data_IF_221045056578
#
_entry.id   IF_221045056578
#
_cell.length_a   1.000
_cell.length_b   1.000
_cell.length_c   1.000
_cell.angle_alpha   90.00
_cell.angle_beta   90.00
_cell.angle_gamma   90.00
#
_symmetry.space_group_name_H-M   'P 1'
#
loop_
_entity.id
_entity.type
_entity.pdbx_description
1 polymer ?
#
# COMPACT_ATOMS: atom_id res chain seq x y z
N UNK A 1 9.28 16.02 14.77
CA UNK A 1 9.56 15.90 13.63
C UNK A 1 9.04 14.47 12.43
N UNK A 2 8.26 14.77 12.00
CA UNK A 2 7.89 13.62 10.88
C UNK A 2 8.98 13.33 9.77
N UNK A 3 9.39 12.81 9.58
CA UNK A 3 10.53 12.24 8.40
C UNK A 3 10.06 12.84 7.26
N UNK A 4 8.97 12.26 6.59
CA UNK A 4 8.32 12.77 5.44
C UNK A 4 7.92 14.17 5.61
N UNK A 5 7.89 15.18 6.13
CA UNK A 5 7.67 16.27 6.42
C UNK A 5 8.57 17.17 5.61
N UNK A 6 7.72 18.04 4.56
CA UNK A 6 8.48 19.36 3.85
C UNK A 6 9.28 20.29 4.75
N UNK A 7 8.84 20.53 6.05
CA UNK A 7 9.27 21.54 6.78
C UNK A 7 10.88 20.34 6.68
N UNK A 8 11.16 19.51 7.04
CA UNK A 8 12.30 18.39 7.64
C UNK A 8 13.47 18.61 6.34
N UNK A 9 12.86 18.56 5.13
CA UNK A 9 13.62 18.07 4.23
C UNK A 9 14.24 19.94 3.70
N UNK A 10 13.01 21.12 3.51
CA UNK A 10 14.30 22.38 3.60
C UNK A 10 15.06 22.60 4.50
N UNK A 11 15.15 22.07 5.91
CA UNK A 11 16.06 22.59 6.70
C UNK A 11 17.24 21.62 6.46
N UNK A 12 17.06 20.42 6.16
CA UNK A 12 18.50 19.58 5.79
C UNK A 12 19.17 20.26 4.60
N UNK A 13 18.22 20.71 3.85
CA UNK A 13 18.62 21.55 2.30
C UNK A 13 19.31 22.62 2.96
N UNK A 14 18.96 23.27 3.57
CA UNK A 14 19.55 24.83 3.83
C UNK A 14 20.58 23.99 4.42
N UNK A 15 20.71 22.91 5.56
CA UNK A 15 21.95 22.98 6.40
C UNK A 15 23.10 22.35 5.57
N UNK A 16 22.80 21.48 4.38
CA UNK A 16 24.00 21.01 3.97
C UNK A 16 24.96 22.06 3.06
N UNK A 17 23.71 23.23 2.29
CA UNK A 17 23.92 24.28 2.38
C UNK A 17 25.44 25.26 2.70
N UNK A 18 24.91 25.23 4.31
CA UNK A 18 25.85 25.87 5.25
C UNK A 18 27.12 24.86 5.50
N UNK A 19 26.92 23.49 5.54
CA UNK A 19 27.69 22.64 5.36
C UNK A 19 28.85 22.52 5.00
N UNK A 20 28.64 23.32 3.40
CA UNK A 20 29.53 23.10 1.91
C UNK A 20 29.85 24.59 2.18
N UNK A 21 29.50 25.65 2.81
CA UNK A 21 29.61 27.29 2.89
C UNK A 21 30.69 27.01 4.15
N UNK A 22 30.64 26.73 4.94
CA UNK A 22 31.13 26.94 6.42
C UNK A 22 32.83 26.33 6.11
N UNK A 23 33.16 25.16 5.57
CA UNK A 23 34.57 25.29 5.25
C UNK A 23 35.38 25.88 4.16
N UNK A 24 34.33 26.39 3.10
CA UNK A 24 34.96 27.53 2.26
C UNK A 24 35.72 28.84 2.70
N UNK A 25 34.84 29.02 4.10
CA UNK A 25 34.72 30.40 4.39
C UNK A 25 35.87 30.46 5.40
N UNK A 26 35.27 29.59 6.25
CA UNK A 26 36.29 29.54 7.74
C UNK A 26 37.43 28.65 7.94
N UNK A 27 38.01 27.88 6.96
CA UNK A 27 38.89 27.15 7.04
C UNK A 27 40.32 27.00 7.38
N UNK A 28 40.54 28.11 6.71
CA UNK A 28 41.91 29.09 6.71
C UNK A 28 41.54 30.36 7.88
N UNK A 29 40.46 30.68 8.49
CA UNK A 29 40.35 31.84 9.14
C UNK A 29 40.26 31.56 10.18
N UNK A 30 40.20 30.57 11.05
CA UNK A 30 39.85 30.16 12.17
C UNK A 30 41.22 30.72 13.19
N UNK A 31 41.11 31.62 14.52
CA UNK A 31 41.89 31.88 15.30
C UNK A 31 42.55 30.91 16.69
N UNK A 32 43.48 30.61 17.49
CA UNK A 32 43.20 29.79 18.69
C UNK A 32 44.47 28.80 18.22
N UNK A 33 44.43 28.21 19.18
CA UNK A 33 45.98 27.08 19.40
C UNK A 33 45.19 25.92 18.21
N UNK A 34 46.95 25.04 17.90
CA UNK A 34 46.94 24.16 16.67
C UNK A 34 45.77 22.92 16.66
N UNK A 35 45.87 22.59 18.18
CA UNK A 35 44.58 21.60 18.33
C UNK A 35 43.26 21.99 18.20
N UNK A 36 42.92 23.00 18.52
CA UNK A 36 41.69 23.47 18.56
C UNK A 36 40.86 24.02 16.88
N UNK A 37 41.82 24.17 16.17
CA UNK A 37 41.75 24.39 14.85
C UNK A 37 41.85 23.43 14.09
N UNK A 38 42.54 22.08 14.61
CA UNK A 38 42.06 20.71 14.30
C UNK A 38 41.06 20.29 14.30
N UNK A 39 40.38 20.39 15.72
CA UNK A 39 39.33 19.81 15.90
C UNK A 39 37.84 20.75 15.22
N UNK A 40 37.89 21.67 15.47
CA UNK A 40 36.97 23.20 14.64
C UNK A 40 36.94 22.18 12.84
N UNK A 41 37.92 21.56 12.54
CA UNK A 41 38.28 21.52 11.30
C UNK A 41 37.27 19.79 11.17
N UNK A 42 37.63 19.26 11.73
CA UNK A 42 37.08 17.96 11.84
C UNK A 42 35.60 17.87 12.26
N UNK A 43 34.83 19.32 13.28
CA UNK A 43 33.61 18.82 13.70
C UNK A 43 32.98 19.59 12.00
N UNK A 44 33.57 20.59 11.80
CA UNK A 44 33.23 20.80 9.93
C UNK A 44 32.73 19.76 8.96
N UNK A 45 34.07 19.02 8.86
CA UNK A 45 33.84 17.86 8.33
C UNK A 45 32.73 16.89 8.61
N UNK A 46 32.58 16.57 9.71
CA UNK A 46 31.64 15.58 10.15
C UNK A 46 30.48 16.22 10.00
N UNK A 47 29.84 17.16 10.53
CA UNK A 47 29.07 18.24 9.56
C UNK A 47 28.28 18.41 8.53
N UNK A 48 29.63 18.37 7.89
CA UNK A 48 29.47 18.30 6.31
C UNK A 48 28.76 16.81 5.81
N UNK A 49 30.02 15.47 6.29
CA UNK A 49 29.62 14.84 5.93
C UNK A 49 28.29 13.84 6.60
N UNK A 50 27.87 14.26 7.76
CA UNK A 50 26.52 13.97 8.68
C UNK A 50 25.61 14.54 7.96
N UNK A 51 25.32 15.72 7.46
CA UNK A 51 23.93 16.28 7.07
C UNK A 51 23.60 15.68 5.43
N UNK A 52 25.15 15.28 4.26
CA UNK A 52 25.01 14.89 3.32
C UNK A 52 24.48 13.45 3.39
N UNK A 53 24.48 12.73 4.42
CA UNK A 53 24.10 11.65 4.59
C UNK A 53 22.55 11.23 4.88
N UNK A 54 22.45 12.26 6.13
CA UNK A 54 20.92 12.40 6.17
C UNK A 54 19.86 13.56 4.86
N UNK A 55 20.73 14.17 4.52
CA UNK A 55 20.17 14.26 3.06
C UNK A 55 19.66 13.34 2.13
N UNK A 56 20.22 12.25 1.72
CA UNK A 56 20.24 11.58 0.81
C UNK A 56 19.09 10.89 1.62
N UNK A 57 19.39 10.52 2.92
CA UNK A 57 18.59 9.50 3.38
C UNK A 57 16.98 9.92 3.44
N UNK A 58 17.08 11.32 3.47
CA UNK A 58 15.36 11.95 3.33
C UNK A 58 15.15 11.67 2.23
N UNK A 59 16.08 11.94 1.45
CA UNK A 59 15.48 12.14 -0.29
C UNK A 59 14.70 10.55 -0.54
N UNK A 60 15.49 9.60 -0.20
CA UNK A 60 15.17 8.14 -0.80
C UNK A 60 13.75 8.01 0.24
N UNK A 61 13.71 8.08 1.19
CA UNK A 61 12.50 8.28 2.41
C UNK A 61 11.30 9.16 2.13
N UNK A 62 11.22 9.69 1.09
CA UNK A 62 10.40 11.02 1.15
C UNK A 62 9.99 10.45 -0.28
N UNK A 63 10.95 9.64 -1.45
CA UNK A 63 10.67 9.19 -2.28
C UNK A 63 10.09 7.28 -1.92
N UNK A 64 10.69 6.89 -1.33
CA UNK A 64 9.73 5.80 -0.61
C UNK A 64 8.90 5.35 0.30
N UNK A 65 8.43 6.51 0.40
CA UNK A 65 7.69 6.34 1.96
C UNK A 65 8.07 5.35 3.09
N UNK A 66 9.03 5.08 3.76
CA UNK A 66 9.20 3.91 4.31
C UNK A 66 9.25 4.00 5.76
N UNK A 67 9.39 5.65 6.18
CA UNK A 67 9.18 5.64 7.68
C UNK A 67 8.64 7.21 8.06
N UNK A 68 7.70 7.35 8.88
CA UNK A 68 6.92 8.24 9.30
C UNK A 68 7.37 9.32 10.20
N UNK A 69 8.25 8.47 11.27
CA UNK A 69 8.99 9.31 12.36
C UNK A 69 10.62 8.57 12.62
N UNK A 70 10.93 8.99 13.57
CA UNK A 70 12.09 8.88 13.98
C UNK A 70 12.10 7.40 15.41
N UNK A 71 10.76 7.40 15.13
CA UNK A 71 10.39 5.90 16.21
C UNK A 71 10.35 4.96 15.24
N UNK A 72 10.19 5.17 14.33
CA UNK A 72 10.12 4.19 12.82
C UNK A 72 11.39 3.62 12.35
N UNK A 73 12.09 4.44 12.81
CA UNK A 73 14.26 4.29 12.08
C UNK A 73 15.11 3.70 13.02
N UNK A 74 13.91 4.27 14.60
CA UNK A 74 15.09 3.60 15.93
C UNK A 74 14.60 2.66 16.55
N UNK A 75 13.19 1.90 15.58
CA UNK A 75 12.65 0.90 16.23
C UNK A 75 12.49 0.77 17.73
N UNK A 76 11.45 2.39 18.18
CA UNK A 76 11.12 2.26 18.97
C UNK A 76 9.68 2.53 19.19
N UNK A 77 9.07 2.77 17.70
CA UNK A 77 7.45 2.67 17.78
C UNK A 77 6.61 1.41 18.03
N UNK A 78 6.09 1.63 19.27
CA UNK A 78 4.93 0.76 19.28
C UNK A 78 3.46 1.51 19.26
N UNK A 79 2.38 0.87 18.53
CA UNK A 79 1.26 1.31 18.38
C UNK A 79 -0.09 0.68 19.45
N UNK A 80 0.52 -0.82 19.94
CA UNK A 80 -0.39 -1.67 20.54
C UNK A 80 -0.64 -1.56 21.92
N UNK A 81 -1.82 -1.18 22.63
CA UNK A 81 -1.78 -0.97 23.41
C UNK A 81 -2.47 -1.77 24.62
N UNK A 82 -3.12 -2.63 23.66
CA UNK A 82 -3.38 -4.41 23.78
C UNK A 82 -3.40 -5.20 23.10
N UNK A 83 -3.33 -6.43 23.29
CA UNK A 83 -3.52 -7.96 22.23
C UNK A 83 -4.21 -8.48 23.40
N UNK A 84 -5.51 -8.78 23.41
CA UNK A 84 -6.31 -9.90 23.81
C UNK A 84 -6.08 -11.05 23.14
N UNK A 85 -6.46 -11.98 23.39
CA UNK A 85 -6.88 -13.50 22.70
C UNK A 85 -7.88 -13.13 21.99
N UNK A 86 -8.41 -13.04 21.29
CA UNK A 86 -9.51 -12.50 20.43
C UNK A 86 -10.52 -14.35 19.63
N UNK A 87 -9.49 -14.76 20.03
CA UNK A 87 -10.30 -16.43 19.54
C UNK A 87 -10.09 -16.18 17.70
N UNK A 88 -11.11 -17.22 17.15
CA UNK A 88 -10.74 -17.77 15.50
C UNK A 88 -11.50 -16.37 15.35
N UNK A 89 -12.90 -16.00 15.38
CA UNK A 89 -13.62 -15.07 15.23
C UNK A 89 -12.95 -13.42 14.57
N UNK A 90 -11.83 -13.42 15.37
CA UNK A 90 -11.38 -11.89 16.12
C UNK A 90 -12.19 -11.09 16.04
N UNK A 91 -12.79 -11.06 17.14
CA UNK A 91 -13.33 -10.03 17.83
C UNK A 91 -13.51 -10.61 19.27
N UNK A 92 -12.90 -11.32 19.82
CA UNK A 92 -13.25 -11.69 20.96
C UNK A 92 -14.41 -12.05 22.05
N UNK A 93 -15.19 -12.24 20.72
CA UNK A 93 -17.15 -12.57 21.58
C UNK A 93 -17.49 -11.42 21.40
N UNK A 94 -17.18 -10.41 20.98
CA UNK A 94 -17.72 -8.41 20.94
C UNK A 94 -18.46 -8.48 19.67
N UNK A 95 -19.73 -8.26 20.28
CA UNK A 95 -20.86 -8.23 19.18
C UNK A 95 -20.82 -7.05 18.32
N UNK A 96 -20.26 -6.54 16.87
CA UNK A 96 -19.66 -5.53 16.55
C UNK A 96 -20.69 -4.53 16.11
N UNK A 97 -21.94 -5.31 15.84
CA UNK A 97 -23.08 -4.32 15.97
C UNK A 97 -23.61 -3.30 17.28
N UNK A 98 -23.28 -4.06 18.19
CA UNK A 98 -23.58 -3.56 19.38
C UNK A 98 -22.49 -2.37 20.36
N UNK A 99 -21.43 -2.62 19.20
CA UNK A 99 -20.10 -1.47 19.25
C UNK A 99 -20.76 0.04 19.09
N UNK A 100 -20.62 0.78 20.21
CA UNK A 100 -20.71 1.93 20.13
C UNK A 100 -20.07 2.99 18.74
N UNK A 101 -20.86 3.85 18.30
CA UNK A 101 -19.94 4.94 17.14
C UNK A 101 -18.74 5.25 17.78
N UNK A 102 -17.90 5.29 17.03
CA UNK A 102 -16.32 5.68 16.91
C UNK A 102 -16.76 6.97 16.10
N UNK A 103 -16.66 8.10 16.49
CA UNK A 103 -16.84 9.78 16.18
C UNK A 103 -14.89 10.37 16.34
N UNK A 104 -15.10 10.55 15.31
CA UNK A 104 -13.60 10.60 15.14
C UNK A 104 -13.36 12.79 14.62
N UNK A 105 -12.55 13.36 15.36
CA UNK A 105 -11.78 14.31 14.30
C UNK A 105 -10.51 14.43 13.48
N UNK A 106 -11.04 14.86 12.19
CA UNK A 106 -10.16 14.80 11.21
C UNK A 106 -9.01 16.20 10.89
N UNK A 107 -7.95 15.84 10.98
CA UNK A 107 -7.38 16.94 10.36
C UNK A 107 -6.40 16.55 8.97
N UNK A 108 -5.99 18.16 8.44
CA UNK A 108 -5.53 17.29 7.39
C UNK A 108 -3.99 17.49 7.11
N UNK A 109 -4.11 16.07 6.30
CA UNK A 109 -2.21 15.34 6.45
C UNK A 109 -1.68 15.79 5.95
N UNK A 110 -0.04 15.95 6.34
CA UNK A 110 0.90 16.37 6.62
C UNK A 110 2.11 15.78 5.63
N UNK A 111 2.94 16.08 4.71
CA UNK A 111 4.12 15.45 3.34
C UNK A 111 3.67 15.36 2.11
N UNK A 112 4.51 14.48 1.54
CA UNK A 112 4.45 14.73 -0.15
C UNK A 112 3.00 14.09 -0.37
N UNK A 113 2.48 14.28 -1.48
CA UNK A 113 1.06 14.32 -1.66
C UNK A 113 -0.28 14.42 -1.16
N UNK A 114 0.14 14.70 -0.15
CA UNK A 114 -1.22 14.99 0.80
C UNK A 114 -2.31 15.97 0.76
N UNK A 115 -1.63 17.04 0.42
CA UNK A 115 -2.01 18.17 -0.41
C UNK A 115 -2.75 18.23 -1.34
N UNK A 116 -2.73 17.35 -2.17
CA UNK A 116 -3.32 17.45 -3.66
C UNK A 116 -4.50 16.72 -3.72
N UNK A 117 -4.83 16.48 -4.79
CA UNK A 117 -6.63 16.15 -5.03
C UNK A 117 -7.46 16.79 -3.98
N UNK A 118 -7.66 17.81 -3.53
CA UNK A 118 -8.84 18.19 -2.54
C UNK A 118 -8.11 17.91 -1.12
N UNK A 119 -7.18 17.19 -1.32
CA UNK A 119 -6.11 16.90 0.52
C UNK A 119 -6.90 15.94 1.16
N UNK A 120 -5.86 15.39 2.12
CA UNK A 120 -6.02 13.99 2.51
C UNK A 120 -6.07 14.03 3.51
N UNK A 121 -6.82 13.51 4.30
CA UNK A 121 -7.18 13.61 5.71
C UNK A 121 -6.35 12.53 6.95
N UNK A 122 -6.34 13.20 7.86
CA UNK A 122 -5.72 12.27 8.74
C UNK A 122 -6.22 12.13 10.53
N UNK A 123 -6.49 11.13 11.12
CA UNK A 123 -6.81 10.85 12.17
C UNK A 123 -6.20 9.91 13.24
N UNK A 124 -5.94 10.13 14.54
CA UNK A 124 -5.82 9.28 15.59
C UNK A 124 -6.12 8.28 15.92
N UNK A 125 -7.03 6.73 15.77
CA UNK A 125 -7.74 5.89 15.65
C UNK A 125 -6.98 4.61 17.32
N UNK A 126 -7.63 4.99 17.90
CA UNK A 126 -7.64 3.92 19.38
C UNK A 126 -8.67 2.91 18.86
N UNK A 127 -8.59 1.86 18.72
CA UNK A 127 -9.36 0.24 18.10
C UNK A 127 -9.60 0.01 19.39
N UNK A 128 -11.04 -0.59 19.50
CA UNK A 128 -11.65 -0.77 20.29
C UNK A 128 -11.74 -2.23 20.71
N UNK A 129 -11.39 -3.33 19.11
CA UNK A 129 -11.15 -4.51 19.23
C UNK A 129 -9.70 -5.20 19.45
N UNK A 130 -8.90 -4.73 18.42
CA UNK A 130 -7.26 -4.56 18.31
C UNK A 130 -6.72 -4.56 19.71
N UNK A 131 -7.11 -3.27 20.13
CA UNK A 131 -6.08 -2.52 21.04
C UNK A 131 -4.84 -1.29 20.35
N UNK A 132 -5.29 -1.89 19.24
CA UNK A 132 -4.43 -0.84 18.42
C UNK A 132 -4.63 0.97 18.38
N UNK A 133 -3.37 1.60 18.49
CA UNK A 133 -3.63 3.28 18.70
C UNK A 133 -2.65 3.56 17.65
N UNK A 134 -3.49 4.07 16.47
CA UNK A 134 -2.53 4.26 15.40
C UNK A 134 -3.02 5.47 14.06
N UNK A 135 -2.49 6.07 13.38
CA UNK A 135 -2.47 7.22 12.53
C UNK A 135 -3.52 6.33 11.36
N UNK A 136 -4.63 6.98 10.85
CA UNK A 136 -5.36 6.10 9.84
C UNK A 136 -5.80 7.55 8.89
N UNK A 137 -5.33 7.17 7.17
CA UNK A 137 -5.11 8.24 6.45
C UNK A 137 -6.95 8.27 5.47
N UNK A 138 -7.14 9.37 5.43
CA UNK A 138 -8.77 8.99 4.20
C UNK A 138 -8.48 10.22 3.46
N UNK A 139 -9.03 10.14 2.30
CA UNK A 139 -8.86 10.65 1.15
C UNK A 139 -10.85 10.41 0.68
N UNK A 140 -11.20 11.69 0.30
CA UNK A 140 -12.56 11.70 -0.53
C UNK A 140 -12.45 11.68 -1.55
N UNK A 141 -13.89 11.12 -2.47
CA UNK A 141 -14.04 11.15 -3.89
C UNK A 141 -14.28 12.64 -3.98
N UNK A 142 -13.81 13.24 -5.48
CA UNK A 142 -14.19 14.72 -5.39
C UNK A 142 -16.20 15.10 -5.30
N UNK A 143 -16.65 13.71 -5.77
CA UNK A 143 -18.36 13.64 -5.65
C UNK A 143 -18.56 13.73 -4.13
N UNK A 144 -18.14 13.65 -3.27
CA UNK A 144 -18.11 13.16 -2.12
C UNK A 144 -18.72 14.84 -0.97
N UNK A 145 -18.50 15.98 -1.93
CA UNK A 145 -18.89 17.49 -1.84
C UNK A 145 -19.79 18.13 -2.51
N UNK A 146 -20.17 17.24 -3.83
CA UNK A 146 -20.99 17.65 -4.96
C UNK A 146 -22.91 17.28 -4.03
N UNK A 147 -22.95 18.41 -4.47
CA UNK A 147 -24.76 18.49 -3.99
C UNK A 147 -25.49 16.82 -4.52
N UNK A 148 -25.79 16.74 -6.17
CA UNK A 148 -25.67 15.46 -6.63
C UNK A 148 -25.71 14.23 -5.19
N UNK A 149 -24.55 14.09 -4.98
CA UNK A 149 -24.21 13.04 -4.17
C UNK A 149 -24.55 12.91 -2.40
N UNK A 150 -25.30 14.42 -2.31
CA UNK A 150 -25.83 14.13 -0.75
C UNK A 150 -25.92 13.27 -0.21
N UNK A 151 -26.71 12.36 -0.76
CA UNK A 151 -27.86 10.70 0.08
C UNK A 151 -26.62 9.70 -0.34
N UNK A 152 -25.44 9.50 -1.47
CA UNK A 152 -24.83 8.61 -1.99
C UNK A 152 -24.26 8.29 -0.85
N UNK A 153 -24.07 7.13 -0.70
CA UNK A 153 -23.04 6.00 -0.06
C UNK A 153 -21.65 5.95 -1.26
N UNK A 154 -20.65 5.89 -0.66
CA UNK A 154 -19.35 5.77 -1.28
C UNK A 154 -18.84 4.23 -1.70
N UNK A 155 -18.22 3.34 -2.32
CA UNK A 155 -17.39 2.24 -1.96
C UNK A 155 -15.90 2.73 -1.09
N UNK A 156 -15.86 1.58 -0.26
CA UNK A 156 -14.50 1.94 -0.36
C UNK A 156 -13.01 1.22 -0.68
N UNK A 157 -11.73 1.77 -0.52
CA UNK A 157 -10.76 0.58 -0.62
C UNK A 157 -9.80 0.46 0.35
N UNK A 158 -9.64 -0.07 1.05
CA UNK A 158 -8.72 -0.19 2.11
C UNK A 158 -7.57 -0.16 1.67
N UNK A 159 -6.33 0.61 2.10
CA UNK A 159 -4.82 0.74 0.98
C UNK A 159 -4.15 0.69 1.92
N UNK A 160 -2.93 -0.75 2.02
CA UNK A 160 -2.41 -1.41 2.52
C UNK A 160 -1.04 -1.29 2.07
N UNK A 161 -0.04 -0.60 2.85
CA UNK A 161 1.52 -0.43 2.44
C UNK A 161 2.49 -1.23 2.37
N UNK A 162 3.49 -1.93 1.95
CA UNK A 162 4.20 -3.13 2.23
C UNK A 162 5.22 -2.72 3.01
N UNK A 163 5.99 -3.51 3.61
CA UNK A 163 7.13 -3.78 4.75
C UNK A 163 8.37 -3.57 4.32
N UNK A 164 9.62 -2.99 5.22
CA UNK A 164 8.49 -1.61 5.62
C UNK A 164 8.19 -0.78 4.45
N UNK A 165 6.69 0.18 5.24
CA UNK A 165 6.67 1.02 4.42
C UNK A 165 5.25 1.75 5.57
N UNK A 166 5.09 3.11 5.27
CA UNK A 166 4.00 3.91 5.61
C UNK A 166 2.79 4.23 4.95
N UNK A 167 1.76 4.20 5.29
CA UNK A 167 0.71 4.39 5.15
C UNK A 167 0.23 5.47 3.93
N UNK A 168 1.19 6.51 4.36
CA UNK A 168 1.20 7.55 3.29
C UNK A 168 1.80 7.22 2.10
N UNK A 169 2.44 6.09 1.77
CA UNK A 169 2.93 5.71 0.58
C UNK A 169 2.15 5.97 -0.27
N UNK A 170 0.52 5.61 -0.15
CA UNK A 170 -0.08 5.42 -1.33
C UNK A 170 -0.37 6.62 -1.99
N UNK A 171 -0.45 7.62 -0.54
CA UNK A 171 -0.90 9.23 -0.99
C UNK A 171 -0.01 9.78 -1.98
N UNK A 172 1.63 9.34 -1.16
CA UNK A 172 2.58 9.89 -1.48
C UNK A 172 3.62 9.23 -3.01
N UNK A 173 3.93 8.27 -2.73
CA UNK A 173 4.88 7.58 -3.35
C UNK A 173 3.62 7.43 -4.62
N UNK A 174 2.76 6.41 -4.40
CA UNK A 174 1.61 5.92 -5.46
C UNK A 174 1.05 7.06 -6.26
N UNK A 175 0.53 8.27 -5.47
CA UNK A 175 -0.07 9.01 -6.25
C UNK A 175 -1.64 8.60 -6.09
N UNK A 176 -2.00 7.72 -5.77
CA UNK A 176 -3.25 7.02 -5.82
C UNK A 176 -4.72 8.01 -6.34
N UNK A 177 -4.64 9.08 -5.37
CA UNK A 177 -5.99 10.22 -5.30
C UNK A 177 -5.66 10.98 -6.28
N UNK A 178 -3.86 11.76 -7.29
CA UNK A 178 -4.15 12.38 -7.88
C UNK A 178 -4.37 11.39 -9.55
N UNK A 179 -3.91 10.33 -9.33
CA UNK A 179 -4.16 9.15 -10.83
C UNK A 179 -5.84 8.92 -10.94
N UNK A 180 -6.74 8.74 -9.87
CA UNK A 180 -7.82 8.63 -10.06
C UNK A 180 -8.70 9.26 -9.91
N UNK A 181 -8.00 11.03 -9.43
CA UNK A 181 -9.11 12.17 -9.43
C UNK A 181 -9.29 12.17 -10.98
N UNK A 182 -8.71 12.37 -12.27
CA UNK A 182 -9.98 12.50 -13.49
C UNK A 182 -10.51 11.72 -13.96
N UNK A 183 -10.15 10.25 -13.07
CA UNK A 183 -10.68 9.17 -13.74
C UNK A 183 -12.07 8.79 -12.93
N UNK A 184 -12.05 9.30 -11.85
CA UNK A 184 -13.56 9.78 -11.05
C UNK A 184 -14.23 10.80 -11.54
N UNK A 185 -13.86 11.87 -11.74
CA UNK A 185 -14.79 12.79 -12.13
C UNK A 185 -15.27 12.24 -13.63
N UNK A 186 -14.39 12.29 -14.54
CA UNK A 186 -14.92 11.63 -16.06
C UNK A 186 -15.77 10.11 -15.75
N UNK A 187 -16.01 9.26 -14.45
CA UNK A 187 -16.84 8.24 -14.42
C UNK A 187 -16.09 7.22 -14.82
N UNK A 188 -14.65 6.87 -15.24
CA UNK A 188 -14.24 5.96 -15.60
C UNK A 188 -13.64 4.94 -14.64
N UNK A 189 -13.83 5.50 -13.32
CA UNK A 189 -13.64 4.55 -12.04
C UNK A 189 -14.60 5.42 -11.01
N UNK A 190 -15.17 4.52 -10.01
CA UNK A 190 -16.01 4.76 -9.43
C UNK A 190 -15.32 6.18 -8.27
N UNK A 191 -16.24 6.49 -7.99
CA UNK A 191 -16.03 7.40 -6.65
C UNK A 191 -15.83 6.90 -5.55
N UNK A 192 -14.31 5.84 -5.11
CA UNK A 192 -13.99 5.48 -3.92
C UNK A 192 -13.75 6.39 -2.91
N UNK A 193 -14.01 5.96 -1.66
CA UNK A 193 -13.64 6.60 -0.47
C UNK A 193 -12.05 5.55 0.12
N UNK A 194 -10.88 6.20 0.06
CA UNK A 194 -9.63 6.28 -0.09
C UNK A 194 -8.91 5.80 1.68
N UNK A 195 -8.98 4.50 1.97
CA UNK A 195 -8.33 4.51 3.18
C UNK A 195 -6.93 4.29 4.06
N UNK A 196 -6.17 4.67 4.16
CA UNK A 196 -4.75 3.86 4.18
C UNK A 196 -4.48 3.90 5.58
N UNK A 197 -4.95 2.83 6.54
CA UNK A 197 -4.07 2.70 8.43
C UNK A 197 -2.49 2.27 8.34
N UNK A 198 -2.50 2.13 9.31
CA UNK A 198 -1.02 1.66 9.62
C UNK A 198 -0.75 0.74 9.85
N UNK A 199 0.25 -0.09 9.11
CA UNK A 199 0.17 -1.49 9.38
C UNK A 199 1.19 -2.13 10.04
N UNK A 200 2.45 -1.28 9.79
CA UNK A 200 3.65 -0.99 10.42
C UNK A 200 3.15 -0.90 12.32
N UNK A 201 2.72 -1.91 13.15
CA UNK A 201 2.64 -1.53 14.56
C UNK A 201 3.54 -2.01 15.23
N UNK A 202 4.21 -2.54 15.10
CA UNK A 202 5.44 -2.91 16.33
C UNK A 202 6.57 -2.60 15.14
N UNK A 203 7.98 -2.38 16.35
CA UNK A 203 9.19 -1.65 15.70
C UNK A 203 10.02 -2.96 15.04
N UNK A 204 10.52 -2.91 14.11
CA UNK A 204 10.93 -3.85 13.30
C UNK A 204 10.78 -4.86 12.81
N UNK A 205 9.41 -5.54 12.86
CA UNK A 205 8.85 -6.34 12.15
C UNK A 205 7.73 -6.20 11.32
N UNK A 206 7.36 -6.84 10.89
CA UNK A 206 6.56 -7.32 10.05
C UNK A 206 4.98 -8.31 10.84
N UNK A 207 3.67 -7.87 10.70
CA UNK A 207 2.96 -8.59 11.80
C UNK A 207 2.30 -9.49 11.18
N UNK A 208 2.88 -9.06 9.81
CA UNK A 208 1.84 -10.27 8.84
C UNK A 208 0.13 -10.09 8.29
N UNK A 209 -0.25 -9.49 9.32
CA UNK A 209 -1.65 -8.76 9.06
C UNK A 209 -2.23 -9.41 10.00
N UNK A 210 -2.13 -10.32 11.26
CA UNK A 210 -2.36 -11.66 11.89
C UNK A 210 -2.63 -10.77 13.40
N UNK A 211 -3.83 -11.75 13.54
CA UNK A 211 -4.07 -11.36 15.21
C UNK A 211 -2.70 -12.65 15.84
N UNK A 212 -2.22 -12.13 16.75
CA UNK A 212 -1.51 -12.70 17.35
C UNK A 212 -1.75 -12.57 18.93
N UNK A 213 -1.71 -13.20 20.17
CA UNK A 213 -2.03 -13.27 21.21
C UNK A 213 -1.36 -12.44 22.16
N UNK A 214 -1.28 -11.75 22.39
CA UNK A 214 -0.49 -11.02 23.89
C UNK A 214 1.22 -10.06 22.96
N UNK A 215 0.73 -10.40 21.79
CA UNK A 215 1.72 -9.49 20.72
C UNK A 215 1.22 -8.32 19.66
N UNK A 216 0.36 -8.55 18.97
CA UNK A 216 -0.73 -7.53 18.02
C UNK A 216 -2.03 -8.25 17.75
N UNK A 217 -3.20 -7.44 17.41
CA UNK A 217 -4.27 -7.89 16.72
C UNK A 217 -4.20 -6.85 15.13
N UNK A 218 -3.21 -7.09 14.75
CA UNK A 218 -3.13 -6.44 13.13
C UNK A 218 -4.36 -6.69 12.07
N UNK A 219 -4.63 -7.96 12.41
CA UNK A 219 -6.11 -8.74 11.21
C UNK A 219 -7.12 -7.63 11.51
N UNK A 220 -7.73 -7.42 13.29
CA UNK A 220 -8.63 -7.03 13.44
C UNK A 220 -8.55 -5.22 13.43
N UNK A 221 -7.65 -4.82 13.53
CA UNK A 221 -7.60 -3.81 13.44
C UNK A 221 -7.64 -2.83 12.18
N UNK A 222 -7.16 -4.02 10.90
CA UNK A 222 -7.41 -3.33 9.89
C UNK A 222 -9.22 -4.04 9.21
N UNK A 223 -9.42 -5.38 10.15
CA UNK A 223 -10.53 -6.10 9.37
C UNK A 223 -12.19 -5.64 10.59
N UNK A 224 -11.81 -5.04 11.04
CA UNK A 224 -12.66 -4.55 12.09
C UNK A 224 -12.84 -3.01 12.70
N UNK A 225 -11.25 -2.58 13.76
CA UNK A 225 -11.90 -0.92 13.80
C UNK A 225 -11.49 0.27 13.04
N UNK A 226 -10.85 -0.44 11.86
CA UNK A 226 -10.60 0.96 10.71
C UNK A 226 -11.84 0.86 10.16
N UNK A 227 -12.70 -0.26 9.39
CA UNK A 227 -13.96 -0.26 8.57
C UNK A 227 -15.37 0.27 9.20
N UNK A 228 -15.22 -0.02 10.91
CA UNK A 228 -15.81 0.30 11.69
C UNK A 228 -15.61 2.05 11.66
N UNK A 229 -14.83 2.73 11.87
CA UNK A 229 -14.17 3.95 12.16
C UNK A 229 -14.82 4.88 10.83
N UNK A 230 -14.52 4.13 9.43
CA UNK A 230 -14.84 4.67 8.72
C UNK A 230 -16.40 4.77 7.90
N UNK A 231 -17.15 3.70 8.47
CA UNK A 231 -18.73 3.44 8.42
C UNK A 231 -19.51 4.24 9.27
N UNK A 232 -18.53 4.79 10.40
CA UNK A 232 -19.27 5.62 11.20
C UNK A 232 -19.14 7.35 11.26
N UNK A 233 -18.35 7.54 10.48
CA UNK A 233 -17.96 9.19 10.42
C UNK A 233 -17.73 9.28 8.22
N UNK A 234 -17.97 8.66 7.61
CA UNK A 234 -18.26 8.78 6.19
C UNK A 234 -19.28 7.79 5.56
N UNK A 235 -20.06 8.73 4.54
CA UNK A 235 -20.99 8.16 4.07
C UNK A 235 -20.40 6.86 2.93
N UNK A 236 -20.36 5.86 3.60
CA UNK A 236 -19.32 4.51 3.51
C UNK A 236 -20.20 3.86 2.98
N UNK A 237 -20.56 2.83 1.66
CA UNK A 237 -21.38 1.38 1.63
C UNK A 237 -20.62 0.17 2.38
N UNK A 238 -22.27 -0.53 2.77
CA UNK A 238 -22.10 -1.07 3.88
C UNK A 238 -20.97 -2.62 3.41
N UNK A 239 -20.26 -3.13 4.13
CA UNK A 239 -19.47 -4.31 3.84
C UNK A 239 -20.49 -5.51 3.88
N UNK A 240 -20.03 -6.80 2.98
CA UNK A 240 -19.01 -6.45 2.12
C UNK A 240 -19.14 -5.90 0.37
N UNK A 241 -20.30 -5.57 0.12
CA UNK A 241 -20.33 -5.66 -1.06
C UNK A 241 -19.82 -4.04 -1.74
N UNK A 242 -19.60 -3.44 -0.69
CA UNK A 242 -18.96 -1.95 -0.88
C UNK A 242 -17.41 -1.70 -0.22
N UNK A 243 -16.94 -2.46 -0.47
CA UNK A 243 -15.41 -2.44 0.26
C UNK A 243 -14.64 -3.75 -0.43
N UNK A 244 -13.58 -3.21 -1.00
CA UNK A 244 -12.21 -3.75 -1.19
C UNK A 244 -10.89 -3.36 -0.43
N UNK A 245 -10.09 -4.20 -0.45
CA UNK A 245 -8.62 -3.86 0.18
C UNK A 245 -7.29 -3.92 -1.14
N UNK A 246 -6.69 -3.06 -1.46
CA UNK A 246 -5.74 -2.73 -2.24
C UNK A 246 -4.54 -2.90 -1.69
N UNK A 247 -3.41 -3.79 -1.55
CA UNK A 247 -1.88 -3.92 -1.48
C UNK A 247 -1.06 -4.08 -2.25
N UNK A 248 0.42 -3.06 -1.58
CA UNK A 248 1.76 -3.80 -2.38
C UNK A 248 2.48 -4.54 -1.58
N UNK A 249 3.29 -5.59 -2.35
CA UNK A 249 4.38 -6.33 -1.44
C UNK A 249 3.61 -7.07 -0.31
N UNK A 250 4.01 -6.61 1.03
CA UNK A 250 3.79 -7.45 2.30
C UNK A 250 2.06 -7.09 2.55
N UNK A 251 1.80 -5.66 1.74
CA UNK A 251 0.52 -5.47 1.67
C UNK A 251 -0.49 -5.85 0.38
N UNK A 252 0.01 -6.67 -0.27
CA UNK A 252 -0.45 -7.64 -1.34
C UNK A 252 -1.15 -8.80 -0.57
N UNK A 253 -0.17 -9.45 0.10
CA UNK A 253 -0.28 -10.68 0.87
C UNK A 253 -1.56 -10.48 2.24
N UNK A 254 -1.16 -8.90 2.50
CA UNK A 254 -2.53 -9.00 3.67
C UNK A 254 -3.67 -8.58 3.01
N UNK A 255 -3.45 -7.93 1.96
CA UNK A 255 -4.99 -7.73 1.06
C UNK A 255 -5.71 -8.89 0.35
N UNK A 256 -4.66 -9.73 -0.28
CA UNK A 256 -5.28 -11.31 -0.21
C UNK A 256 -5.62 -11.95 0.86
N UNK A 257 -4.46 -12.17 1.79
CA UNK A 257 -5.49 -13.15 3.15
C UNK A 257 -6.67 -12.38 3.75
N UNK A 258 -6.80 -11.21 3.87
CA UNK A 258 -7.98 -10.56 4.45
C UNK A 258 -9.23 -10.91 3.67
N UNK A 259 -9.37 -10.43 2.33
CA UNK A 259 -10.00 -10.97 1.41
C UNK A 259 -10.92 -12.19 1.89
N UNK A 260 -9.72 -13.40 1.58
CA UNK A 260 -9.87 -14.94 2.06
C UNK A 260 -10.63 -15.05 3.08
N UNK A 261 -10.12 -14.43 4.22
CA UNK A 261 -10.18 -14.82 5.40
C UNK A 261 -11.60 -14.42 6.22
N UNK A 262 -11.68 -13.25 5.53
CA UNK A 262 -13.35 -12.18 5.88
C UNK A 262 -13.98 -11.79 4.78
N UNK A 263 -14.36 -13.06 3.95
CA UNK A 263 -15.48 -12.45 2.77
C UNK A 263 -16.74 -11.81 3.17
N UNK A 264 -17.07 -11.99 4.45
CA UNK A 264 -18.62 -11.05 4.76
C UNK A 264 -17.87 -9.56 5.44
N UNK A 265 -16.63 -8.82 4.85
CA UNK A 265 -16.27 -7.98 5.04
C UNK A 265 -15.29 -7.08 3.93
N UNK A 266 -14.86 -8.26 2.84
CA UNK A 266 -14.59 -7.72 1.37
C UNK A 266 -14.72 -8.71 0.54
N UNK A 267 -15.01 -7.57 -0.67
CA UNK A 267 -15.94 -8.30 -1.87
C UNK A 267 -14.42 -8.49 -2.86
N UNK A 268 -13.61 -7.51 -3.09
CA UNK A 268 -12.77 -7.63 -3.71
C UNK A 268 -11.13 -7.63 -2.99
N UNK A 269 -10.26 -8.09 -3.97
CA UNK A 269 -8.86 -7.36 -2.86
C UNK A 269 -7.90 -7.26 -4.94
N UNK A 270 -7.14 -6.12 -4.41
CA UNK A 270 -6.11 -6.54 -5.70
C UNK A 270 -4.77 -6.28 -4.77
N UNK A 271 -4.28 -7.39 -5.26
CA UNK A 271 -2.45 -7.48 -4.89
C UNK A 271 -1.58 -7.25 -6.17
N UNK A 272 -0.49 -6.02 -5.47
CA UNK A 272 0.82 -5.73 -6.29
C UNK A 272 1.98 -6.52 -6.23
N UNK A 273 2.62 -7.68 -6.78
CA UNK A 273 4.04 -7.70 -6.63
C UNK A 273 3.22 -8.93 -4.78
N UNK A 274 2.42 -9.10 -4.53
CA UNK A 274 2.29 -9.81 -2.95
C UNK A 274 2.28 -11.34 -3.15
N UNK A 275 2.73 -11.67 -1.89
CA UNK A 275 3.13 -13.13 -1.94
C UNK A 275 1.87 -13.90 -1.54
N UNK A 276 1.68 -14.88 -1.25
CA UNK A 276 0.71 -16.32 -0.86
C UNK A 276 1.21 -16.72 0.33
N UNK A 277 2.49 -17.15 0.97
CA UNK A 277 3.41 -17.47 1.71
C UNK A 277 3.99 -17.04 2.72
N UNK A 278 3.53 -16.90 3.85
CA UNK A 278 4.35 -15.71 5.14
C UNK A 278 6.13 -15.86 4.77
N UNK A 279 6.58 -16.63 4.48
CA UNK A 279 8.11 -16.71 4.40
C UNK A 279 9.24 -16.04 3.16
N UNK A 280 8.01 -15.14 2.64
CA UNK A 280 7.67 -14.20 1.39
C UNK A 280 8.39 -12.70 1.85
N UNK A 281 8.11 -12.71 3.28
CA UNK A 281 8.68 -11.71 4.07
C UNK A 281 9.34 -12.31 5.43
N UNK A 282 10.57 -12.62 5.34
CA UNK A 282 11.74 -12.47 6.34
C UNK A 282 11.24 -11.89 7.59
N UNK A 283 11.25 -11.17 8.02
CA UNK A 283 10.96 -10.20 9.32
C UNK A 283 9.43 -10.45 10.02
N UNK A 284 8.17 -11.42 8.81
CA UNK A 284 7.27 -11.55 9.03
C UNK A 284 6.87 -12.37 10.57
N UNK A 285 6.36 -11.79 11.74
CA UNK A 285 5.97 -12.93 12.46
C UNK A 285 5.49 -14.24 12.51
N UNK A 286 4.53 -13.92 10.94
CA UNK A 286 3.97 -15.24 10.90
C UNK A 286 4.75 -16.20 9.86
N UNK A 287 5.52 -15.84 9.90
CA UNK A 287 6.43 -16.76 9.18
C UNK A 287 7.84 -17.47 9.86
N UNK A 288 7.58 -17.52 11.48
CA UNK A 288 8.33 -17.97 12.31
C UNK A 288 7.74 -19.10 12.77
N UNK A 289 6.91 -19.88 12.49
CA UNK A 289 6.18 -21.29 12.88
C UNK A 289 5.60 -21.83 11.66
N UNK A 290 5.68 -22.87 11.28
CA UNK A 290 4.77 -23.55 10.98
C UNK A 290 3.59 -23.39 10.79
N UNK A 291 2.79 -23.65 11.91
CA UNK A 291 1.47 -23.78 12.71
C UNK A 291 1.29 -21.92 12.01
N UNK A 292 1.96 -20.72 12.35
CA UNK A 292 1.45 -19.58 12.24
C UNK A 292 1.50 -19.03 10.85
N UNK A 293 2.58 -19.86 9.70
CA UNK A 293 2.61 -19.99 8.66
C UNK A 293 1.32 -20.12 7.69
N UNK A 294 0.49 -21.48 8.49
CA UNK A 294 0.01 -22.01 7.72
C UNK A 294 -1.10 -21.25 7.93
N UNK A 295 -1.70 -20.63 9.08
CA UNK A 295 -2.45 -20.16 9.41
C UNK A 295 -2.99 -18.94 8.83
N UNK A 296 -1.81 -18.44 8.21
CA UNK A 296 -1.85 -16.83 7.59
C UNK A 296 -1.37 -16.71 6.19
N UNK A 297 -1.68 -18.06 5.73
CA UNK A 297 -1.53 -18.34 4.20
C UNK A 297 -2.68 -18.35 3.41
N UNK A 298 -2.69 -17.48 2.46
CA UNK A 298 -4.02 -17.11 1.74
C UNK A 298 -4.33 -18.04 0.92
N UNK A 299 -3.31 -18.79 0.65
CA UNK A 299 -3.41 -20.35 -0.58
C UNK A 299 -4.12 -21.44 0.66
N UNK A 300 -3.46 -21.52 1.28
CA UNK A 300 -3.50 -22.97 2.27
C UNK A 300 -5.65 -22.59 2.65
N UNK A 301 -5.89 -21.28 3.16
CA UNK A 301 -7.01 -21.03 3.22
C UNK A 301 -7.97 -21.40 2.34
N UNK A 302 -7.74 -20.40 1.11
CA UNK A 302 -8.63 -21.34 -0.44
C UNK A 302 -8.71 -22.24 -0.58
N UNK A 303 -8.40 -23.33 -0.06
CA UNK A 303 -7.59 -24.85 -0.79
C UNK A 303 -8.86 -24.99 0.39
N UNK A 304 -8.61 -24.89 1.50
CA UNK A 304 -8.96 -25.32 2.88
C UNK A 304 -10.67 -25.19 3.03
N UNK A 305 -10.86 -24.19 2.27
CA UNK A 305 -12.08 -23.68 2.63
C UNK A 305 -13.11 -24.33 2.09
N UNK A 306 -14.08 -24.81 2.75
CA UNK A 306 -15.09 -25.61 2.75
C UNK A 306 -15.86 -25.34 1.65
N UNK A 307 -16.38 -23.78 1.84
CA UNK A 307 -17.36 -23.28 0.92
C UNK A 307 -16.27 -22.04 0.18
N UNK A 308 -16.05 -21.97 -0.80
CA UNK A 308 -15.29 -21.00 -1.46
C UNK A 308 -15.96 -19.59 -1.36
N UNK A 309 -15.23 -18.68 -0.86
CA UNK A 309 -15.66 -16.95 -0.30
C UNK A 309 -16.13 -16.63 -1.93
N UNK A 310 -17.16 -15.40 -1.73
CA UNK A 310 -17.34 -15.00 -2.47
C UNK A 310 -16.74 -13.33 -2.90
N UNK A 311 -15.43 -13.75 -3.43
CA UNK A 311 -14.66 -12.50 -3.77
C UNK A 311 -13.83 -12.47 -4.86
N UNK A 312 -13.29 -11.50 -5.41
CA UNK A 312 -12.59 -11.50 -6.34
C UNK A 312 -11.21 -10.63 -6.11
N UNK A 313 -10.09 -11.21 -6.82
CA UNK A 313 -8.76 -10.91 -6.92
C UNK A 313 -8.52 -11.06 -7.95
N UNK A 314 -7.67 -9.30 -8.17
CA UNK A 314 -6.56 -9.06 -8.64
C UNK A 314 -5.06 -9.34 -8.67
N UNK A 315 -4.45 -10.11 -8.91
CA UNK A 315 -2.63 -10.47 -8.31
C UNK A 315 -2.47 -10.01 -9.54
N UNK A 316 -1.50 -9.56 -9.78
CA UNK A 316 -0.41 -8.74 -10.27
C UNK A 316 0.99 -9.26 -9.76
N UNK A 317 2.41 -9.84 -10.84
CA UNK A 317 3.54 -10.05 -10.03
C UNK A 317 4.33 -10.06 -11.48
N UNK A 318 5.61 -10.06 -11.28
CA UNK A 318 6.61 -10.49 -11.83
C UNK A 318 7.25 -12.13 -11.45
N UNK A 319 7.86 -12.96 -12.31
CA UNK A 319 8.64 -14.25 -11.92
C UNK A 319 9.33 -13.74 -10.79
N UNK A 320 9.53 -14.61 -9.92
CA UNK A 320 9.58 -15.16 -8.87
C UNK A 320 9.48 -13.42 -7.57
N UNK A 321 8.68 -12.61 -8.05
CA UNK A 321 7.91 -11.17 -7.41
C UNK A 321 6.47 -11.05 -7.82
N UNK A 322 5.59 -12.16 -7.03
CA UNK A 322 4.53 -12.50 -6.91
C UNK A 322 3.41 -13.46 -7.84
N UNK A 323 4.10 -13.48 -9.25
CA UNK A 323 3.27 -13.90 -10.06
C UNK A 323 2.91 -15.64 -9.77
N UNK A 324 3.70 -15.82 -9.43
CA UNK A 324 3.83 -17.38 -8.96
C UNK A 324 2.98 -17.85 -8.06
N UNK A 325 2.72 -16.92 -6.91
CA UNK A 325 1.76 -17.15 -6.17
C UNK A 325 0.11 -16.68 -6.28
N UNK A 326 0.40 -15.74 -7.52
CA UNK A 326 -0.90 -15.59 -8.11
C UNK A 326 -1.53 -16.67 -9.12
N UNK A 327 -0.65 -17.10 -9.78
CA UNK A 327 -0.92 -18.41 -10.12
C UNK A 327 -1.41 -19.71 -9.44
N UNK A 328 -0.79 -19.78 -8.02
CA UNK A 328 -1.16 -21.08 -7.63
C UNK A 328 -2.57 -20.48 -7.21
N UNK A 329 -2.97 -19.57 -6.97
CA UNK A 329 -4.12 -19.03 -6.16
C UNK A 329 -5.20 -19.12 -6.98
N UNK A 330 -4.81 -18.47 -8.46
CA UNK A 330 -6.10 -18.77 -9.50
C UNK A 330 -6.81 -20.45 -9.61
N UNK A 331 -5.18 -20.93 -9.73
CA UNK A 331 -5.82 -22.82 -10.00
C UNK A 331 -6.08 -23.24 -8.66
N UNK A 332 -6.20 -22.53 -7.46
CA UNK A 332 -6.71 -22.86 -6.49
C UNK A 332 -8.36 -22.33 -6.09
N UNK A 333 -8.22 -21.85 -6.80
CA UNK A 333 -9.93 -20.67 -6.63
C UNK A 333 -10.89 -21.52 -7.21
N UNK A 334 -12.38 -21.48 -6.25
CA UNK A 334 -13.26 -22.43 -7.13
C UNK A 334 -14.65 -21.12 -6.82
N UNK A 335 -15.36 -21.79 -7.62
CA UNK A 335 -16.56 -20.88 -7.73
C UNK A 335 -17.33 -20.46 -6.37
N UNK A 336 -17.95 -19.36 -5.87
CA UNK A 336 -17.72 -18.21 -6.65
C UNK A 336 -16.45 -17.39 -6.35
N UNK A 337 -15.15 -18.06 -6.08
CA UNK A 337 -14.32 -17.07 -6.32
C UNK A 337 -13.41 -16.28 -7.71
N UNK A 338 -12.94 -15.46 -7.75
CA UNK A 338 -12.50 -15.23 -9.45
C UNK A 338 -11.17 -14.87 -8.86
N UNK A 339 -10.18 -14.78 -9.58
CA UNK A 339 -8.94 -14.69 -9.17
C UNK A 339 -8.35 -13.93 -11.14
N UNK A 340 -8.07 -13.34 -11.35
CA UNK A 340 -7.39 -12.38 -12.35
C UNK A 340 -6.18 -11.92 -11.92
N UNK A 341 -5.03 -12.58 -12.85
CA UNK A 341 -3.83 -12.64 -12.51
C UNK A 341 -3.23 -11.71 -13.52
N UNK A 342 -2.01 -10.83 -13.11
CA UNK A 342 -1.76 -9.78 -14.57
C UNK A 342 0.09 -9.94 -14.15
N UNK A 343 0.19 -10.70 -15.43
CA UNK A 343 1.65 -10.74 -15.56
C UNK A 343 2.11 -9.77 -15.70
N UNK A 344 3.56 -9.17 -15.29
CA UNK A 344 4.37 -7.97 -15.51
C UNK A 344 5.74 -8.51 -15.55
N UNK A 345 6.20 -8.11 -16.89
CA UNK A 345 7.51 -8.37 -17.37
C UNK A 345 8.56 -8.02 -16.15
N UNK A 346 9.97 -8.43 -16.40
CA UNK A 346 10.95 -7.78 -15.53
C UNK A 346 11.66 -7.11 -16.31
N UNK A 347 11.50 -6.16 -17.48
CA UNK A 347 11.54 -5.10 -17.36
C UNK A 347 10.71 -3.86 -17.53
N UNK A 348 9.48 -4.21 -16.93
CA UNK A 348 9.23 -2.77 -15.91
C UNK A 348 9.50 -2.42 -14.71
N UNK A 349 11.03 -2.85 -14.34
CA UNK A 349 11.57 -2.21 -13.18
C UNK A 349 11.72 -3.30 -12.10
N UNK A 350 12.19 -2.76 -10.85
CA UNK A 350 12.14 -3.86 -10.02
C UNK A 350 11.06 -3.27 -8.65
N UNK A 351 11.21 -4.31 -7.73
CA UNK A 351 10.18 -4.24 -6.54
C UNK A 351 10.21 -3.15 -6.04
N UNK A 352 9.98 -1.76 -6.99
CA UNK A 352 9.81 -0.40 -6.15
C UNK A 352 8.27 0.22 -6.32
N UNK A 353 8.33 1.20 -5.88
CA UNK A 353 7.27 2.41 -6.37
C UNK A 353 7.04 2.48 -7.78
N UNK A 354 8.06 2.07 -8.50
CA UNK A 354 7.88 2.63 -9.76
C UNK A 354 7.38 1.83 -10.36
N UNK A 355 7.12 0.24 -9.82
CA UNK A 355 6.71 -0.76 -10.75
C UNK A 355 5.07 -0.55 -10.28
N UNK A 356 4.68 -0.61 -9.21
CA UNK A 356 3.25 -0.31 -8.46
C UNK A 356 2.57 0.61 -9.04
N UNK A 357 3.09 2.29 -8.85
CA UNK A 357 2.95 3.44 -9.83
C UNK A 357 1.50 3.19 -10.58
N UNK A 358 2.10 2.66 -12.01
CA UNK A 358 1.22 2.46 -13.47
C UNK A 358 0.17 1.58 -13.41
N UNK A 359 0.35 0.94 -12.09
CA UNK A 359 -0.49 -0.11 -11.95
C UNK A 359 -2.04 0.14 -11.13
N UNK A 360 -1.97 1.31 -10.05
CA UNK A 360 -2.92 2.02 -9.80
C UNK A 360 -4.70 2.00 -10.86
N UNK A 361 -4.19 3.07 -11.78
CA UNK A 361 -5.13 3.03 -13.05
C UNK A 361 -6.13 1.31 -12.99
N UNK A 362 -5.11 0.39 -13.74
CA UNK A 362 -5.78 -0.55 -14.47
C UNK A 362 -6.79 -1.30 -13.30
N UNK A 363 -5.90 -1.61 -11.82
CA UNK A 363 -6.67 -2.11 -10.65
C UNK A 363 -8.11 -1.68 -10.55
N UNK A 364 -8.20 0.07 -10.50
CA UNK A 364 -9.05 0.55 -9.86
C UNK A 364 -10.51 0.56 -10.53
N UNK A 365 -9.74 0.58 -12.35
CA UNK A 365 -10.81 0.30 -13.23
C UNK A 365 -11.26 -1.16 -12.95
N UNK A 366 -10.96 -2.19 -12.73
CA UNK A 366 -11.34 -3.36 -12.67
C UNK A 366 -12.05 -3.68 -11.23
N UNK A 367 -11.65 -2.95 -10.29
CA UNK A 367 -12.33 -2.74 -8.63
C UNK A 367 -13.94 -1.89 -8.85
N UNK A 368 -14.16 -1.04 -9.81
CA UNK A 368 -14.71 -0.22 -10.26
C UNK A 368 -16.14 -1.61 -11.04
N UNK A 369 -15.48 -2.22 -11.76
CA UNK A 369 -16.52 -3.20 -12.89
C UNK A 369 -17.23 -4.11 -11.81
N UNK A 370 -15.81 -4.97 -10.79
CA UNK A 370 -16.24 -6.07 -10.18
C UNK A 370 -17.28 -6.10 -8.81
N UNK A 371 -17.15 -4.37 -8.30
CA UNK A 371 -17.68 -4.68 -7.34
C UNK A 371 -19.04 -3.39 -8.08
N UNK A 372 -19.59 -3.64 -8.95
CA UNK A 372 -20.71 -3.65 -9.51
C UNK A 372 -20.69 -1.84 -9.83
N UNK A 373 -20.02 -1.24 -9.72
CA UNK A 373 -19.83 0.28 -9.43
C UNK A 373 -20.27 1.25 -10.81
N UNK A 374 -19.87 0.06 -11.64
CA UNK A 374 -20.03 1.00 -13.37
C UNK A 374 -21.45 1.67 -13.76
N UNK A 375 -21.07 2.77 -14.28
CA UNK A 375 -22.32 3.62 -14.85
C UNK A 375 -23.04 2.65 -15.73
N UNK A 376 -24.37 2.19 -15.91
CA UNK A 376 -24.90 1.79 -17.40
C UNK A 376 -24.76 2.94 -18.37
N UNK A 377 -23.99 3.52 -19.31
CA UNK A 377 -24.15 4.25 -20.35
C UNK A 377 -22.65 4.87 -20.97
N UNK A 378 -21.47 4.80 -19.90
CA UNK A 378 -20.51 4.96 -20.75
C UNK A 378 -19.20 4.40 -20.63
N UNK A 379 -19.27 3.65 -21.56
CA UNK A 379 -17.65 2.80 -21.84
C UNK A 379 -17.42 1.42 -21.84
N UNK A 380 -18.35 0.76 -21.91
CA UNK A 380 -17.69 -1.20 -21.90
C UNK A 380 -16.89 -1.16 -23.22
N UNK A 381 -15.33 -1.00 -22.79
CA UNK A 381 -14.85 -1.86 -23.74
C UNK A 381 -14.84 -2.97 -23.84
N UNK A 382 -15.14 -3.73 -24.90
CA UNK A 382 -15.65 -5.28 -25.02
C UNK A 382 -14.20 -5.69 -24.68
N UNK A 383 -13.99 -7.01 -23.75
CA UNK A 383 -12.84 -7.74 -23.43
C UNK A 383 -12.73 -8.64 -24.92
N UNK A 384 -11.13 -8.01 -24.67
CA UNK A 384 -9.93 -8.78 -26.22
C UNK A 384 -10.75 -10.02 -25.89
N UNK A 385 -10.66 -10.89 -27.24
CA UNK A 385 -10.77 -12.37 -27.28
C UNK A 385 -9.24 -12.93 -26.83
N UNK A 386 -9.14 -13.71 -25.87
CA UNK A 386 -8.39 -14.27 -25.53
C UNK A 386 -7.78 -15.09 -26.91
N UNK A 387 -5.78 -15.35 -27.18
CA UNK A 387 -5.28 -15.93 -28.24
C UNK A 387 -5.22 -17.10 -27.52
N UNK A 388 -6.29 -17.72 -26.52
CA UNK A 388 -5.87 -19.72 -26.86
C UNK A 388 -6.16 -20.71 -28.15
N UNK A 389 -4.76 -20.36 -28.71
CA UNK A 389 -5.54 -21.02 -30.56
C UNK A 389 -4.26 -20.70 -31.78
N UNK A 390 -3.29 -20.36 -30.70
CA UNK A 390 -1.90 -20.13 -32.35
C UNK A 390 -0.74 -21.33 -32.01
N UNK A 391 -0.43 -22.52 -32.47
CA UNK A 391 0.81 -23.30 -32.52
C UNK A 391 2.16 -22.23 -33.46
N UNK A 392 2.84 -22.38 -32.35
CA UNK A 392 4.42 -22.37 -33.16
C UNK A 392 4.79 -21.62 -35.10
N UNK A 393 5.49 -20.90 -34.59
CA UNK A 393 6.49 -20.22 -35.62
C UNK A 393 5.99 -18.65 -36.09
N UNK A 394 6.93 -17.75 -36.28
CA UNK A 394 8.29 -17.48 -36.33
C UNK A 394 8.80 -16.00 -35.92
N UNK A 395 10.27 -16.03 -34.82
CA UNK A 395 10.50 -14.94 -34.95
C UNK A 395 11.03 -14.12 -35.86
N UNK A 396 10.78 -12.42 -35.06
CA UNK A 396 11.44 -10.91 -35.73
C UNK A 396 12.53 -11.45 -36.49
N UNK A 397 12.88 -10.68 -37.52
CA UNK A 397 13.52 -9.90 -38.18
C UNK A 397 12.84 -8.97 -39.65
N UNK A 398 13.05 -7.17 -39.56
CA UNK A 398 14.64 -7.16 -39.79
C UNK A 398 14.30 -6.79 -41.13
N UNK A 399 14.08 -5.15 -41.31
CA UNK A 399 14.19 -4.40 -42.90
C UNK A 399 15.26 -4.89 -43.64
N UNK A 400 14.94 -4.88 -44.89
CA UNK A 400 15.71 -4.44 -45.99
C UNK A 400 15.13 -4.94 -47.33
N UNK A 401 14.58 -3.81 -47.96
CA UNK A 401 14.36 -3.94 -49.50
C UNK A 401 15.37 -3.75 -50.47
N UNK A 402 15.68 -5.41 -51.35
CA UNK A 402 16.01 -4.70 -53.00
C UNK A 402 14.99 -5.50 -53.96
N UNK A 403 14.83 -4.75 -55.15
CA UNK A 403 14.29 -5.18 -56.14
C UNK A 403 15.91 -5.72 -56.89
N UNK A 404 15.56 -6.70 -58.17
CA UNK A 404 16.01 -6.35 -59.08
C UNK A 404 17.65 -7.61 -59.11
N UNK A 405 17.63 -8.52 -59.82
CA UNK A 405 17.71 -8.85 -61.29
C UNK A 405 17.81 -10.43 -61.44
N UNK A 406 17.80 -10.86 -62.33
CA UNK A 406 17.82 -12.23 -62.97
C UNK A 406 18.86 -13.13 -63.42
N UNK A 407 18.25 -14.49 -64.25
CA UNK A 407 19.25 -15.36 -64.93
C UNK A 407 20.08 -16.19 -64.33
N UNK A 408 20.18 -17.34 -64.07
CA UNK A 408 20.80 -18.87 -64.31
C UNK A 408 21.87 -19.34 -65.36
N UNK A 409 22.32 -19.72 -65.31
CA UNK A 409 22.46 -21.29 -65.41
C UNK A 409 21.84 -21.78 -64.11
#
# INVERSE_FOLDING_TARGET
MSLTGTTFLYTLIALAVVAVVLPLVLWSRLPGPKVARAAARVLMLLFAQGTAVALVFVLVNNENNLYDNWGDVLGTGDHVQQAADLGADGTGGIALHRLPKVRQTFEQAGGSGMRAAGGVRVTQLKGRVSGVNAEVYVWLPPQYHEPAYRHHRFPVVELLPGYPGSAKAWFGSLRVHEQLLPLMKDGQVAPFILVAPRTNLLAGVDTGCANLPGTVNADSWLSVDVPKMVMDNFRAEPAPAGWAVAGYSAGGHCATKLAVAHPDRYRAAVSLSGYDDPIGERNSLTAQSPALRNANNPLLKLREARTPPRIALYLSGQPHDGYEAAVALEQSAKAPTTVHVVYVPKSAGGHTMALWRPQVVPSFRWLTVEMGQSRPGRGATPPVPSTAGARHAELASGTASRATAARRP
#
